data_IF_239953233616
#
_entry.id   IF_239953233616
#
_cell.length_a   1.000
_cell.length_b   1.000
_cell.length_c   1.000
_cell.angle_alpha   90.00
_cell.angle_beta   90.00
_cell.angle_gamma   90.00
#
_symmetry.space_group_name_H-M   'P 1'
#
loop_
_entity.id
_entity.type
_entity.pdbx_description
1 polymer ?
#
# COMPACT_ATOMS: atom_id res chain seq x y z
N UNK A 1 -2.68 41.22 3.85
CA UNK A 1 -3.25 39.77 3.38
C UNK A 1 -2.44 38.89 4.02
N UNK A 2 -3.28 37.92 5.25
CA UNK A 2 -2.60 37.24 6.49
C UNK A 2 -2.60 36.28 5.33
N UNK A 3 -1.63 35.37 5.39
CA UNK A 3 -1.21 34.34 5.07
C UNK A 3 -1.53 33.52 6.14
N UNK A 4 -2.37 32.99 5.13
CA UNK A 4 -3.08 31.77 6.48
C UNK A 4 -2.26 30.80 6.76
N UNK A 5 -2.04 30.27 8.19
CA UNK A 5 -1.25 29.44 8.81
C UNK A 5 -1.77 27.95 8.51
N UNK A 6 -2.43 27.30 7.90
CA UNK A 6 -3.47 26.06 7.61
C UNK A 6 -1.73 25.13 7.19
N UNK A 7 -0.67 25.63 6.72
CA UNK A 7 0.52 24.59 6.71
C UNK A 7 1.44 24.25 7.93
N UNK A 8 0.91 25.14 8.93
CA UNK A 8 1.39 25.07 10.00
C UNK A 8 0.95 23.40 11.02
N UNK A 9 -0.44 23.03 10.54
CA UNK A 9 -1.16 22.42 11.47
C UNK A 9 -0.96 21.22 10.51
N UNK A 10 -0.57 21.14 9.01
CA UNK A 10 -0.15 19.93 8.77
C UNK A 10 0.67 18.63 9.00
N UNK A 11 1.48 19.27 9.50
CA UNK A 11 2.83 18.70 10.13
C UNK A 11 1.87 17.38 11.77
N UNK A 12 0.95 18.37 12.57
CA UNK A 12 0.33 17.62 13.35
C UNK A 12 -0.95 16.24 12.92
N UNK A 13 -1.25 16.26 11.31
CA UNK A 13 -1.64 15.44 10.71
C UNK A 13 -1.23 13.84 11.12
N UNK A 14 -1.41 12.93 11.26
CA UNK A 14 -1.29 11.39 11.87
C UNK A 14 -2.01 10.60 10.99
N UNK A 15 -3.34 10.90 10.66
CA UNK A 15 -4.12 10.56 10.03
C UNK A 15 -5.05 11.10 9.15
N UNK A 16 -4.57 10.51 7.15
CA UNK A 16 -5.21 11.41 6.28
C UNK A 16 -6.07 10.06 5.65
N UNK A 17 -7.58 10.27 5.45
CA UNK A 17 -8.27 9.73 5.07
C UNK A 17 -9.02 10.57 3.48
N UNK A 18 -8.45 9.95 2.02
CA UNK A 18 -9.33 10.98 1.33
C UNK A 18 -10.36 10.19 0.68
N UNK A 19 -11.32 10.37 0.81
CA UNK A 19 -12.44 9.38 -0.30
C UNK A 19 -12.16 10.58 -1.25
N UNK A 20 -12.37 10.33 -2.98
CA UNK A 20 -12.29 10.90 -4.04
C UNK A 20 -11.49 11.72 -4.43
N UNK A 21 -10.72 11.66 -6.05
CA UNK A 21 -9.89 11.94 -6.34
C UNK A 21 -9.29 14.00 -6.36
N UNK A 22 -9.33 14.03 -4.94
CA UNK A 22 -8.49 15.02 -4.09
C UNK A 22 -7.12 15.30 -4.37
N UNK A 23 -6.26 16.39 -5.15
CA UNK A 23 -5.06 16.66 -5.57
C UNK A 23 -4.11 17.36 -4.53
N UNK A 24 -3.66 16.91 -3.43
CA UNK A 24 -2.88 17.10 -2.34
C UNK A 24 -1.67 17.14 -2.36
N UNK A 25 -0.34 17.85 -1.60
CA UNK A 25 1.20 17.03 -1.11
C UNK A 25 1.48 16.40 -0.26
N UNK A 26 1.30 15.28 -0.21
CA UNK A 26 2.06 14.25 0.50
C UNK A 26 3.14 14.74 1.56
N UNK A 27 4.24 16.01 1.24
CA UNK A 27 5.08 16.04 1.75
C UNK A 27 5.09 17.32 2.66
N UNK A 28 3.82 17.69 2.69
CA UNK A 28 3.12 19.03 4.10
C UNK A 28 2.93 17.57 5.59
N UNK A 29 2.75 15.98 5.15
CA UNK A 29 2.08 14.88 5.95
C UNK A 29 3.29 14.10 6.98
N UNK A 30 4.33 15.25 6.84
CA UNK A 30 5.20 14.69 7.69
C UNK A 30 5.74 13.51 8.67
N UNK A 31 4.23 13.67 9.97
CA UNK A 31 3.95 12.95 10.82
C UNK A 31 3.09 11.54 10.66
N UNK A 32 2.67 11.67 9.20
CA UNK A 32 1.55 10.95 8.93
C UNK A 32 2.44 9.48 9.44
N UNK A 33 0.91 8.43 9.83
CA UNK A 33 0.93 7.23 10.32
C UNK A 33 -0.21 6.41 9.67
N UNK A 34 -1.23 6.74 9.58
CA UNK A 34 -2.45 6.34 8.20
C UNK A 34 -2.60 7.17 7.34
N UNK A 35 -2.70 6.34 6.07
CA UNK A 35 -3.25 6.67 5.14
C UNK A 35 -4.18 5.81 4.32
N UNK A 36 -5.59 6.55 3.35
CA UNK A 36 -6.09 5.67 2.99
C UNK A 36 -6.82 6.34 2.18
N UNK A 37 -6.44 6.15 1.01
CA UNK A 37 -6.91 6.64 -0.54
C UNK A 37 -8.40 6.10 -0.79
N UNK A 38 -9.16 6.38 -1.87
CA UNK A 38 -9.86 5.61 -1.87
C UNK A 38 -10.40 6.98 -3.73
N UNK A 39 -9.92 5.76 -4.95
CA UNK A 39 -10.00 6.88 -5.83
C UNK A 39 -8.46 7.91 -5.97
N UNK A 40 -7.45 7.65 -5.47
CA UNK A 40 -6.01 8.87 -5.68
C UNK A 40 -6.13 8.92 -7.28
N UNK A 41 -5.83 10.53 -7.61
CA UNK A 41 -5.70 10.35 -8.66
C UNK A 41 -4.31 10.16 -9.19
N UNK A 42 -3.77 9.98 -10.04
CA UNK A 42 -2.30 9.59 -10.68
C UNK A 42 -1.10 10.54 -10.01
N UNK A 43 -1.06 11.51 -9.60
CA UNK A 43 -0.24 12.42 -9.12
C UNK A 43 -0.07 11.81 -7.51
N UNK A 44 -1.07 11.14 -6.58
CA UNK A 44 -0.72 10.81 -5.54
C UNK A 44 0.00 9.50 -5.35
N UNK A 45 -0.04 8.78 -6.87
CA UNK A 45 0.87 7.31 -6.85
C UNK A 45 2.02 7.88 -7.09
N UNK A 46 2.74 8.90 -8.34
CA UNK A 46 3.55 9.47 -8.47
C UNK A 46 4.05 10.18 -6.97
N UNK A 47 4.07 10.59 -6.17
CA UNK A 47 4.11 11.03 -4.88
C UNK A 47 4.40 9.79 -3.95
N UNK A 48 3.82 9.09 -3.72
CA UNK A 48 4.02 7.61 -3.00
C UNK A 48 4.94 6.96 -3.35
N UNK A 49 5.98 7.04 -4.65
CA UNK A 49 7.15 6.54 -5.08
C UNK A 49 7.98 7.62 -5.11
N UNK A 50 7.97 8.57 -5.11
CA UNK A 50 8.84 9.52 -5.07
C UNK A 50 9.01 10.03 -3.43
N UNK A 51 8.25 9.97 -2.48
CA UNK A 51 7.95 10.50 -1.24
C UNK A 51 8.58 9.39 -0.18
N UNK A 52 9.40 10.16 0.54
CA UNK A 52 9.61 9.34 2.02
C UNK A 52 8.30 9.61 3.20
N UNK A 53 7.46 8.47 3.86
CA UNK A 53 6.39 8.32 4.55
C UNK A 53 7.06 7.83 5.35
N UNK A 54 8.15 8.30 6.31
CA UNK A 54 9.09 7.10 7.12
C UNK A 54 8.40 6.85 8.71
N UNK A 55 6.94 7.49 8.91
CA UNK A 55 6.36 6.88 10.22
C UNK A 55 4.97 6.68 9.49
N UNK A 56 4.81 6.19 8.19
CA UNK A 56 3.39 4.95 8.01
C UNK A 56 3.72 3.84 8.26
N UNK A 57 2.01 3.20 9.56
CA UNK A 57 2.00 2.27 9.87
C UNK A 57 1.22 1.47 9.34
N UNK A 58 -0.13 2.42 8.58
CA UNK A 58 -1.57 2.42 8.01
C UNK A 58 -1.34 2.73 6.77
N UNK A 59 -1.50 2.24 5.11
CA UNK A 59 -1.37 2.00 4.34
C UNK A 59 -2.73 1.39 3.62
N UNK A 60 -3.40 2.08 2.97
CA UNK A 60 -4.75 1.95 2.29
C UNK A 60 -4.72 2.58 0.97
N UNK A 61 -5.07 1.59 -0.10
CA UNK A 61 -5.00 2.33 -1.71
C UNK A 61 -6.48 1.43 -2.27
N UNK A 62 -7.46 1.99 -2.48
CA UNK A 62 -8.58 1.07 -3.38
C UNK A 62 -8.47 2.52 -4.45
N UNK A 63 -8.58 1.74 -6.04
CA UNK A 63 -9.10 2.56 -6.94
C UNK A 63 -10.12 1.78 -8.11
N UNK A 64 -10.81 2.15 -8.18
CA UNK A 64 -12.01 1.36 -9.42
C UNK A 64 -11.46 1.53 -10.42
N UNK A 65 -11.02 2.29 -11.05
CA UNK A 65 -10.32 2.59 -12.50
C UNK A 65 -9.21 2.66 -12.67
N UNK A 66 -8.44 1.62 -13.12
CA UNK A 66 -6.84 1.57 -13.23
C UNK A 66 -6.53 1.67 -14.91
N UNK A 67 -6.21 2.85 -15.22
CA UNK A 67 -5.38 3.49 -16.03
C UNK A 67 -4.16 2.67 -16.21
N UNK A 68 -3.45 2.05 -17.65
CA UNK A 68 -2.12 2.28 -17.68
C UNK A 68 -1.06 3.00 -16.97
N UNK A 69 -1.15 4.07 -16.91
CA UNK A 69 -0.35 4.42 -16.22
C UNK A 69 -0.20 4.41 -14.57
N UNK A 70 -1.69 4.33 -13.54
CA UNK A 70 -1.74 4.05 -12.77
C UNK A 70 -1.40 2.78 -12.25
N UNK A 71 -1.68 1.56 -12.95
CA UNK A 71 -0.98 0.02 -13.35
C UNK A 71 0.35 0.32 -12.86
N UNK A 72 1.02 1.33 -13.94
CA UNK A 72 2.70 0.96 -13.97
C UNK A 72 2.78 1.52 -12.52
N UNK A 73 2.27 2.65 -12.31
CA UNK A 73 3.02 3.41 -10.41
C UNK A 73 2.12 2.24 -9.61
N UNK A 74 1.43 1.94 -9.33
CA UNK A 74 1.78 0.57 -8.32
C UNK A 74 2.68 -0.37 -8.42
N UNK A 75 3.23 -1.16 -9.81
CA UNK A 75 4.13 -1.63 -9.66
C UNK A 75 5.03 -1.53 -9.13
N UNK A 76 5.71 -0.20 -9.60
CA UNK A 76 6.48 0.73 -8.83
C UNK A 76 6.23 0.69 -7.17
N UNK A 77 5.44 0.65 -6.93
CA UNK A 77 5.07 0.87 -5.38
C UNK A 77 5.28 -0.43 -4.48
N UNK A 78 5.31 -1.47 -4.97
CA UNK A 78 5.21 -2.64 -4.58
C UNK A 78 6.52 -3.29 -4.26
N UNK A 79 7.95 -2.67 -4.91
CA UNK A 79 9.11 -2.96 -4.00
C UNK A 79 9.20 -2.35 -3.00
N UNK A 80 8.82 -0.97 -2.65
CA UNK A 80 8.74 -0.22 -1.58
C UNK A 80 8.03 -0.44 -0.24
N UNK A 81 6.80 -0.90 -0.17
CA UNK A 81 5.90 -2.20 0.34
C UNK A 81 7.01 -3.28 1.07
N UNK A 82 7.36 -4.12 -0.12
CA UNK A 82 7.98 -5.19 0.70
C UNK A 82 9.37 -5.16 0.67
N UNK A 83 10.24 -4.42 0.15
CA UNK A 83 11.87 -4.10 0.83
C UNK A 83 11.67 -3.00 1.64
N UNK A 84 11.51 -3.15 2.60
CA UNK A 84 11.52 -2.28 4.05
C UNK A 84 11.35 -0.83 3.70
N UNK A 85 11.14 -0.38 2.75
CA UNK A 85 11.01 1.67 2.28
C UNK A 85 10.10 2.00 3.53
N UNK A 86 9.09 1.24 4.22
CA UNK A 86 8.15 1.43 4.88
C UNK A 86 8.76 0.93 6.24
N UNK A 87 9.64 1.40 6.72
CA UNK A 87 10.20 0.49 8.16
C UNK A 87 9.03 0.59 9.41
N UNK A 88 7.73 1.03 9.39
CA UNK A 88 7.40 0.96 10.40
C UNK A 88 5.70 0.53 9.83
N UNK A 89 5.48 0.05 8.50
CA UNK A 89 4.59 -0.56 8.04
C UNK A 89 3.49 -1.93 8.25
N UNK A 90 2.89 -1.03 9.56
CA UNK A 90 2.27 -2.64 10.38
C UNK A 90 1.11 -3.15 9.35
N UNK A 91 0.45 -2.40 8.68
CA UNK A 91 -0.44 -2.82 8.18
C UNK A 91 -0.51 -1.91 6.39
N UNK A 92 -0.85 -3.41 5.08
CA UNK A 92 -1.29 -2.91 4.45
C UNK A 92 -2.08 -3.26 3.23
N UNK A 93 -3.55 -2.34 3.16
CA UNK A 93 -4.59 -2.93 2.11
C UNK A 93 -5.00 -2.24 0.39
N UNK A 94 -4.58 -3.25 -0.38
CA UNK A 94 -4.36 -2.92 -1.26
C UNK A 94 -5.73 -4.28 -2.74
N UNK A 95 -6.16 -4.58 -1.44
CA UNK A 95 -7.57 -5.53 -1.59
C UNK A 95 -8.48 -5.47 -3.59
N UNK A 96 -8.97 -3.99 -3.14
CA UNK A 96 -9.29 -3.34 -4.07
C UNK A 96 -9.27 -3.22 -5.59
N UNK A 97 -8.04 -3.50 -5.79
CA UNK A 97 -6.65 -3.19 -6.42
C UNK A 97 -6.47 -4.22 -7.65
N UNK A 98 -6.84 -4.23 -9.33
CA UNK A 98 -6.62 -5.17 -10.13
C UNK A 98 -5.62 -4.89 -10.70
N UNK A 99 -3.79 -5.21 -10.47
CA UNK A 99 -2.73 -5.09 -10.59
C UNK A 99 -2.19 -5.70 -10.54
N UNK A 100 -1.13 -6.60 -11.61
CA UNK A 100 -0.87 -7.71 -11.63
C UNK A 100 0.43 -7.56 -10.89
N UNK A 101 0.76 -8.22 -9.69
CA UNK A 101 2.84 -8.05 -8.99
C UNK A 101 3.86 -8.61 -9.53
N UNK A 102 4.77 -7.87 -9.83
CA UNK A 102 5.24 -8.33 -10.64
C UNK A 102 6.23 -9.67 -9.93
N UNK A 103 6.91 -10.67 -10.38
CA UNK A 103 7.88 -11.93 -9.83
C UNK A 103 8.88 -10.73 -9.67
N UNK A 104 9.19 -10.49 -8.14
CA UNK A 104 10.95 -9.95 -7.82
C UNK A 104 11.30 -10.11 -6.92
N UNK A 105 12.69 -10.55 -6.89
CA UNK A 105 13.47 -10.57 -5.44
C UNK A 105 13.70 -9.65 -4.46
N UNK A 106 12.03 -9.17 -3.50
CA UNK A 106 12.28 -8.04 -2.57
C UNK A 106 12.82 -8.43 -1.11
N UNK A 107 13.17 -7.59 -0.84
CA UNK A 107 14.33 -7.18 0.75
C UNK A 107 12.96 -7.59 1.83
N UNK A 108 13.51 -8.19 2.68
CA UNK A 108 12.66 -8.28 3.90
C UNK A 108 11.96 -7.39 4.56
N UNK A 109 10.52 -7.23 4.49
CA UNK A 109 9.52 -6.56 5.77
C UNK A 109 9.07 -6.47 6.61
N UNK A 110 10.20 -6.50 7.99
CA UNK A 110 9.99 -7.11 8.93
C UNK A 110 8.43 -6.66 9.93
N UNK A 111 8.30 -5.40 9.35
CA UNK A 111 7.06 -4.38 10.42
C UNK A 111 5.69 -4.84 9.89
N UNK A 112 5.88 -5.59 8.78
CA UNK A 112 4.16 -6.00 7.97
C UNK A 112 3.40 -6.82 8.48
N UNK A 113 2.61 -7.04 9.25
CA UNK A 113 1.76 -8.05 10.39
C UNK A 113 0.44 -8.23 9.74
N UNK A 114 -0.02 -7.12 8.62
CA UNK A 114 -1.73 -7.46 8.08
C UNK A 114 -1.54 -6.73 6.61
N UNK A 115 -1.92 -8.01 5.69
CA UNK A 115 -1.56 -7.53 4.47
C UNK A 115 -2.62 -7.96 3.41
N UNK A 116 -3.41 -7.48 2.59
CA UNK A 116 -4.78 -7.53 1.74
C UNK A 116 -4.43 -7.02 0.94
N UNK A 117 -4.35 -8.14 -0.43
CA UNK A 117 -4.08 -7.76 -1.82
C UNK A 117 -5.00 -8.58 -2.68
N UNK A 118 -5.22 -7.80 -3.82
CA UNK A 118 -6.25 -8.12 -4.66
C UNK A 118 -6.05 -9.41 -5.16
N UNK A 119 -5.68 -9.49 -6.60
CA UNK A 119 -5.62 -10.93 -7.57
C UNK A 119 -3.90 -10.73 -7.48
N UNK A 120 -3.26 -12.69 -7.24
CA UNK A 120 -1.93 -12.77 -7.07
C UNK A 120 -1.70 -14.00 -7.69
N UNK A 121 -0.78 -14.30 -8.25
CA UNK A 121 -0.77 -15.80 -8.62
C UNK A 121 -0.01 -16.39 -7.91
N UNK A 122 0.28 -18.27 -7.44
CA UNK A 122 0.78 -18.56 -6.40
C UNK A 122 2.19 -18.55 -5.83
N UNK A 123 3.38 -17.89 -7.40
CA UNK A 123 4.60 -17.75 -7.57
C UNK A 123 4.74 -15.96 -6.52
N UNK A 124 3.66 -15.20 -6.84
CA UNK A 124 3.76 -13.66 -6.09
C UNK A 124 3.03 -14.19 -4.52
N UNK A 125 2.50 -14.94 -4.39
CA UNK A 125 2.17 -15.46 -3.21
C UNK A 125 3.33 -15.74 -2.39
N UNK A 126 4.13 -16.55 -3.06
CA UNK A 126 5.44 -17.53 -2.19
C UNK A 126 6.22 -16.46 -1.93
N UNK A 127 6.55 -15.23 -2.51
CA UNK A 127 7.60 -13.99 -3.01
C UNK A 127 7.26 -12.88 -1.73
N UNK A 128 5.77 -13.06 -1.47
CA UNK A 128 5.12 -12.24 -0.11
C UNK A 128 5.65 -12.53 0.93
N UNK A 129 5.28 -13.77 1.26
CA UNK A 129 5.40 -14.92 2.52
C UNK A 129 7.00 -15.00 3.11
N UNK A 130 8.02 -14.90 2.07
CA UNK A 130 9.51 -15.15 1.95
C UNK A 130 9.76 -13.19 2.71
N UNK A 131 9.36 -12.30 1.82
CA UNK A 131 9.41 -10.93 1.91
C UNK A 131 8.87 -10.35 3.18
N UNK A 132 7.95 -11.08 3.82
CA UNK A 132 7.35 -10.48 4.78
C UNK A 132 6.97 -11.63 5.92
N UNK A 133 8.59 -11.57 7.11
CA UNK A 133 8.10 -12.77 7.72
C UNK A 133 7.09 -13.05 9.14
N UNK A 134 7.08 -11.82 8.95
CA UNK A 134 6.04 -11.59 10.21
C UNK A 134 4.43 -11.30 9.88
N UNK A 135 3.83 -11.54 8.69
CA UNK A 135 2.59 -11.67 8.22
C UNK A 135 2.06 -12.68 9.20
N UNK A 136 0.83 -11.66 10.30
CA UNK A 136 -0.35 -12.72 10.94
C UNK A 136 -1.44 -12.85 10.11
N UNK A 137 -1.88 -11.72 9.48
CA UNK A 137 -3.10 -11.58 8.80
C UNK A 137 -2.74 -11.04 7.41
N UNK A 138 -3.09 -12.54 6.18
CA UNK A 138 -2.80 -12.52 4.96
C UNK A 138 -4.22 -12.64 4.49
N UNK A 139 -4.92 -11.62 3.61
CA UNK A 139 -6.30 -12.02 2.85
C UNK A 139 -5.49 -11.44 1.21
N UNK A 140 -6.32 -12.30 0.28
CA UNK A 140 -5.73 -12.18 -1.44
C UNK A 140 -7.05 -12.67 -2.00
N UNK A 141 -7.00 -13.09 -3.56
CA UNK A 141 -7.27 -13.43 -4.29
C UNK A 141 -7.34 -14.73 -5.44
N UNK A 142 -6.77 -15.27 -5.18
CA UNK A 142 -6.31 -16.22 -6.22
C UNK A 142 -6.85 -17.04 -7.43
N UNK A 143 -5.98 -17.01 -8.64
CA UNK A 143 -6.55 -17.84 -9.63
C UNK A 143 -6.47 -19.68 -9.47
N UNK A 144 -7.60 -19.97 -9.46
CA UNK A 144 -7.50 -21.50 -9.44
C UNK A 144 -8.19 -21.97 -10.76
N UNK A 145 -7.79 -21.93 -11.85
CA UNK A 145 -8.47 -21.34 -13.08
C UNK A 145 -9.32 -20.96 -13.91
N UNK A 146 -10.63 -21.07 -14.49
CA UNK A 146 -11.37 -20.01 -14.76
C UNK A 146 -12.34 -19.03 -13.68
N UNK A 147 -12.55 -19.62 -12.42
CA UNK A 147 -12.49 -19.60 -10.83
C UNK A 147 -12.15 -18.38 -10.42
N UNK A 148 -12.37 -17.28 -9.66
CA UNK A 148 -11.80 -16.21 -9.04
C UNK A 148 -11.88 -16.98 -7.65
N UNK A 149 -11.26 -17.02 -6.43
CA UNK A 149 -11.63 -17.61 -5.08
C UNK A 149 -10.83 -16.38 -4.63
N UNK A 150 -11.57 -15.84 -3.62
CA UNK A 150 -10.94 -14.79 -2.35
C UNK A 150 -10.95 -16.09 -1.60
N UNK A 151 -9.45 -16.06 -0.94
CA UNK A 151 -8.89 -16.55 -0.02
C UNK A 151 -8.38 -15.83 1.12
N UNK A 152 -8.40 -15.74 2.31
CA UNK A 152 -8.12 -15.66 3.52
C UNK A 152 -7.54 -16.33 4.40
N UNK A 153 -6.39 -16.31 4.16
CA UNK A 153 -5.27 -17.26 5.18
C UNK A 153 -5.01 -16.43 6.48
N UNK A 154 -5.33 -17.05 7.76
CA UNK A 154 -4.81 -16.37 9.14
C UNK A 154 -3.51 -17.12 8.97
N UNK A 155 -2.48 -16.66 9.28
CA UNK A 155 -0.80 -16.82 9.78
C UNK A 155 -1.08 -17.56 10.72
N UNK A 156 -1.27 -17.72 11.87
CA UNK A 156 -1.04 -17.86 13.60
C UNK A 156 0.12 -18.09 13.84
N UNK A 157 0.81 -18.64 12.78
CA UNK A 157 2.17 -18.87 13.39
C UNK A 157 3.21 -18.64 12.22
N UNK A 158 3.55 -17.87 12.12
CA UNK A 158 5.18 -17.24 11.21
C UNK A 158 5.63 -16.92 12.56
N UNK A 159 6.06 -17.90 13.13
CA UNK A 159 7.08 -17.46 14.30
C UNK A 159 8.70 -17.91 13.48
#
# INVERSE_FOLDING_TARGET
MKKNNYEEYFIYIQTLIIDRGINFDLKYFKKLRRLMLRNPKEKIFEQLNHYSLPHIEHLSIAHKFLTSKIQSLIIDLYPRIFSNYFPYLKSCNLFEMKVEMPIQNWQQSLSLYILKVGQIDIFVYRTILLACPNLYFFQLKIFQGDQLLSNTELHSNLK
#
